data_IF_430114195676
#
_entry.id   IF_430114195676
#
_cell.length_a   1.000
_cell.length_b   1.000
_cell.length_c   1.000
_cell.angle_alpha   90.00
_cell.angle_beta   90.00
_cell.angle_gamma   90.00
#
_symmetry.space_group_name_H-M   'P 1'
#
loop_
_entity.id
_entity.type
_entity.pdbx_description
1 polymer ?
#
# COMPACT_ATOMS: atom_id res chain seq x y z
N UNK A 1 -3.58 6.98 7.29
CA UNK A 1 -4.01 6.23 8.47
C UNK A 1 -4.06 4.83 8.22
N UNK A 2 -3.86 4.34 9.28
CA UNK A 2 -3.83 2.95 8.83
C UNK A 2 -5.01 2.28 8.31
N UNK A 3 -4.76 1.27 7.37
CA UNK A 3 -5.41 0.69 6.86
C UNK A 3 -6.53 -0.53 7.98
N UNK A 4 -7.34 -0.65 8.00
CA UNK A 4 -8.31 -0.83 8.78
C UNK A 4 -7.93 -2.63 8.62
N UNK A 5 -7.18 -3.06 9.21
CA UNK A 5 -6.92 -4.97 8.78
C UNK A 5 -7.54 -5.37 10.01
N UNK A 6 -8.00 -4.49 11.54
CA UNK A 6 -8.91 -4.49 12.41
C UNK A 6 -10.32 -5.37 11.36
N UNK A 7 -10.98 -4.41 10.46
CA UNK A 7 -12.17 -5.03 10.38
C UNK A 7 -11.84 -6.58 9.63
N UNK A 8 -11.12 -6.83 8.87
CA UNK A 8 -10.74 -8.19 8.37
C UNK A 8 -10.22 -8.77 9.11
N UNK A 9 -9.38 -8.62 10.34
CA UNK A 9 -8.73 -9.64 11.32
C UNK A 9 -10.36 -9.92 12.26
N UNK A 10 -10.17 -11.26 12.59
CA UNK A 10 -11.10 -11.43 13.56
C UNK A 10 -10.73 -11.59 14.92
N UNK A 11 -9.60 -12.16 15.20
CA UNK A 11 -8.95 -12.23 16.76
C UNK A 11 -7.54 -11.84 16.73
N UNK A 12 -6.61 -10.94 17.67
CA UNK A 12 -5.91 -10.60 18.21
C UNK A 12 -5.06 -9.62 16.38
N UNK A 13 -6.54 -8.79 15.96
CA UNK A 13 -6.00 -8.15 14.99
C UNK A 13 -5.02 -7.16 15.23
N UNK A 14 -4.81 -6.51 16.17
CA UNK A 14 -3.90 -5.44 16.94
C UNK A 14 -2.46 -6.07 16.28
N UNK A 15 -2.43 -7.70 16.56
CA UNK A 15 -0.79 -8.25 16.94
C UNK A 15 -0.55 -9.02 15.70
N UNK A 16 -1.68 -9.44 14.74
CA UNK A 16 -1.90 -9.49 13.34
C UNK A 16 -1.35 -8.62 12.30
N UNK A 17 -2.13 -7.64 12.74
CA UNK A 17 -1.54 -6.31 11.69
C UNK A 17 -0.76 -5.93 11.61
N UNK A 18 0.52 -6.26 12.54
CA UNK A 18 2.39 -6.27 12.37
C UNK A 18 2.70 -7.03 11.94
N UNK A 19 2.01 -8.24 12.26
CA UNK A 19 2.73 -9.51 11.59
C UNK A 19 2.64 -9.72 9.85
N UNK A 20 1.00 -8.75 9.31
CA UNK A 20 0.83 -8.80 8.46
C UNK A 20 1.69 -7.78 7.30
N UNK A 21 1.93 -6.39 7.87
CA UNK A 21 3.04 -5.92 7.54
C UNK A 21 4.62 -5.92 7.26
N UNK A 22 5.11 -6.48 8.39
CA UNK A 22 6.13 -7.40 8.83
C UNK A 22 5.90 -8.35 7.27
N UNK A 23 5.35 -9.24 7.28
CA UNK A 23 5.33 -10.32 6.33
C UNK A 23 5.63 -9.90 4.75
N UNK A 24 4.70 -8.52 4.42
CA UNK A 24 5.17 -8.24 3.31
C UNK A 24 6.23 -7.34 3.23
N UNK A 25 6.47 -6.53 4.30
CA UNK A 25 7.52 -5.62 4.16
C UNK A 25 9.26 -6.20 4.39
N UNK A 26 8.86 -6.90 5.47
CA UNK A 26 10.55 -7.66 5.82
C UNK A 26 10.80 -8.77 5.48
N UNK A 27 11.99 -8.70 5.36
CA UNK A 27 12.84 -10.39 4.69
C UNK A 27 12.25 -11.61 5.17
N UNK A 28 11.53 -11.97 5.93
CA UNK A 28 10.80 -12.83 5.93
C UNK A 28 11.86 -14.15 6.81
N UNK A 29 13.07 -13.66 7.64
CA UNK A 29 13.43 -14.17 8.60
C UNK A 29 13.19 -14.32 10.12
N UNK A 30 13.65 -15.41 10.65
CA UNK A 30 13.33 -15.02 12.00
C UNK A 30 13.89 -13.86 13.04
N UNK A 31 15.37 -13.56 12.57
CA UNK A 31 16.22 -12.15 13.04
C UNK A 31 15.75 -11.00 12.65
N UNK A 32 14.74 -10.76 11.42
CA UNK A 32 14.21 -9.71 11.07
C UNK A 32 12.98 -9.81 11.81
N UNK A 33 11.83 -10.83 12.11
CA UNK A 33 10.71 -10.88 12.77
C UNK A 33 10.91 -10.80 14.21
N UNK A 34 11.76 -11.27 14.99
CA UNK A 34 12.19 -10.71 16.33
C UNK A 34 12.49 -9.22 16.41
N UNK A 35 13.22 -8.62 15.73
CA UNK A 35 13.85 -7.77 15.75
C UNK A 35 12.67 -6.54 15.32
N UNK A 36 11.80 -6.88 14.40
CA UNK A 36 10.86 -5.72 13.71
C UNK A 36 9.13 -5.98 13.83
N UNK A 37 9.17 -7.19 14.62
CA UNK A 37 7.74 -7.75 14.32
C UNK A 37 7.46 -8.16 15.70
N UNK A 38 7.91 -8.71 16.98
CA UNK A 38 7.48 -9.54 17.64
C UNK A 38 7.73 -8.98 18.78
N UNK A 39 8.26 -7.79 19.29
CA UNK A 39 7.76 -6.76 20.16
C UNK A 39 6.42 -6.28 19.94
N UNK A 40 5.54 -5.95 19.16
CA UNK A 40 4.39 -5.69 19.03
C UNK A 40 3.11 -7.32 18.26
N UNK A 41 3.85 -8.15 17.96
CA UNK A 41 3.02 -8.94 17.93
C UNK A 41 2.96 -10.15 19.23
N UNK A 42 3.43 -9.82 20.10
CA UNK A 42 3.63 -10.77 21.34
C UNK A 42 3.76 -12.29 20.95
N UNK A 43 3.84 -12.92 19.92
CA UNK A 43 4.23 -14.08 19.16
C UNK A 43 5.12 -14.65 18.65
N UNK A 44 5.69 -15.88 19.10
CA UNK A 44 6.87 -16.32 18.72
C UNK A 44 6.69 -16.78 17.13
N UNK A 45 8.05 -16.47 16.13
CA UNK A 45 7.56 -16.47 15.15
C UNK A 45 7.25 -18.02 14.11
N UNK A 46 7.91 -18.90 15.05
CA UNK A 46 6.94 -20.45 14.85
C UNK A 46 5.55 -20.32 14.68
N UNK A 47 5.19 -19.92 15.57
CA UNK A 47 3.76 -19.28 15.90
C UNK A 47 3.17 -18.70 14.61
N UNK A 48 3.66 -17.48 14.97
CA UNK A 48 3.40 -16.39 13.37
C UNK A 48 2.92 -17.29 11.79
N UNK A 49 4.22 -18.14 11.60
CA UNK A 49 4.49 -18.36 10.65
C UNK A 49 3.66 -20.42 10.28
N UNK A 50 3.15 -20.85 11.18
CA UNK A 50 2.86 -22.32 10.93
C UNK A 50 1.10 -21.87 11.17
N UNK A 51 0.86 -20.95 12.29
CA UNK A 51 -0.40 -20.48 12.56
C UNK A 51 -0.98 -19.43 11.66
N UNK A 52 -0.72 -18.07 12.29
CA UNK A 52 -1.45 -16.60 11.54
C UNK A 52 -1.21 -16.94 10.04
N UNK A 53 -0.44 -17.61 9.94
CA UNK A 53 0.08 -17.23 8.09
C UNK A 53 -0.93 -18.10 7.37
N UNK A 54 -1.71 -19.24 7.98
CA UNK A 54 -2.53 -20.01 7.57
C UNK A 54 -4.07 -19.91 7.61
N UNK A 55 -4.39 -18.70 8.84
CA UNK A 55 -5.33 -18.32 8.92
C UNK A 55 -6.06 -17.44 7.58
N UNK A 56 -7.34 -17.44 7.21
CA UNK A 56 -7.86 -17.26 6.48
C UNK A 56 -7.71 -15.36 5.73
N UNK A 57 -8.19 -14.86 7.49
CA UNK A 57 -8.37 -13.47 7.46
C UNK A 57 -7.06 -12.42 7.72
N UNK A 58 -5.75 -13.39 7.88
CA UNK A 58 -4.57 -12.80 7.55
C UNK A 58 -4.21 -13.09 5.96
N UNK A 59 -4.50 -14.17 5.65
CA UNK A 59 -4.07 -14.26 4.01
C UNK A 59 -4.61 -13.29 3.15
N UNK A 60 -6.15 -12.65 3.50
CA UNK A 60 -7.13 -11.65 2.83
C UNK A 60 -6.07 -10.39 3.68
N UNK A 61 -5.72 -10.29 3.75
CA UNK A 61 -5.39 -9.07 4.85
C UNK A 61 -3.82 -8.64 4.09
N UNK A 62 -3.07 -10.01 4.02
CA UNK A 62 -2.03 -9.75 3.25
C UNK A 62 -2.21 -9.54 1.73
N UNK A 63 -2.94 -10.13 1.10
CA UNK A 63 -3.53 -9.33 -0.45
C UNK A 63 -3.84 -8.19 -0.34
N UNK A 64 -4.70 -7.83 0.37
CA UNK A 64 -5.04 -6.25 0.39
C UNK A 64 -3.86 -5.22 0.66
N UNK A 65 -3.05 -5.49 1.63
CA UNK A 65 -2.08 -4.74 1.42
C UNK A 65 -1.22 -4.55 0.52
N UNK A 66 -0.91 -5.84 0.15
CA UNK A 66 0.12 -6.13 -1.54
C UNK A 66 -0.76 -5.03 -2.90
N UNK A 67 -2.05 -5.48 -2.85
CA UNK A 67 -2.71 -4.72 -4.04
C UNK A 67 -2.57 -3.16 -3.76
N UNK A 68 -2.82 -2.82 -1.98
CA UNK A 68 -2.59 -1.01 -2.29
C UNK A 68 -0.37 -1.05 -2.31
N UNK A 69 -0.07 -1.30 -1.56
CA UNK A 69 1.35 -1.20 -1.80
C UNK A 69 1.95 -1.20 -3.51
N UNK A 70 0.79 -2.16 -4.12
CA UNK A 70 1.08 -2.28 -5.65
C UNK A 70 0.72 -1.25 -6.40
N UNK A 71 0.09 -0.24 -5.92
CA UNK A 71 -1.20 0.43 -6.43
C UNK A 71 -0.19 2.29 -6.16
N UNK A 72 0.35 1.85 -4.66
CA UNK A 72 1.98 2.86 -4.31
C UNK A 72 2.97 3.10 -5.89
N UNK A 73 3.44 1.95 -6.12
CA UNK A 73 4.48 1.54 -6.57
C UNK A 73 4.63 2.09 -7.88
N UNK A 74 2.59 1.62 -8.26
CA UNK A 74 2.69 1.72 -9.93
C UNK A 74 2.55 3.80 -10.12
N UNK A 75 2.28 4.28 -8.95
CA UNK A 75 2.16 5.55 -8.69
C UNK A 75 3.44 6.13 -8.60
N UNK A 76 4.31 5.68 -8.22
CA UNK A 76 5.95 6.06 -8.54
C UNK A 76 6.24 6.23 -9.81
N UNK A 77 5.95 5.13 -10.50
CA UNK A 77 6.45 4.56 -12.04
C UNK A 77 5.51 5.83 -12.68
N UNK A 78 4.26 5.96 -12.44
CA UNK A 78 3.71 6.99 -13.37
C UNK A 78 4.46 7.99 -12.91
N UNK A 79 5.15 8.83 -11.87
CA UNK A 79 5.82 9.90 -11.94
C UNK A 79 7.20 9.71 -11.98
N UNK A 80 8.00 9.11 -12.02
CA UNK A 80 9.03 8.38 -13.21
C UNK A 80 9.11 8.64 -14.52
N UNK A 81 8.21 8.16 -14.87
CA UNK A 81 7.68 8.24 -15.90
C UNK A 81 7.23 9.64 -17.25
N UNK A 82 6.23 10.04 -16.35
CA UNK A 82 5.68 11.31 -16.42
C UNK A 82 7.12 12.43 -16.55
N UNK A 83 8.09 12.17 -15.24
CA UNK A 83 9.22 13.43 -15.73
C UNK A 83 10.22 13.07 -16.53
N UNK A 84 10.39 11.79 -16.87
CA UNK A 84 11.31 11.48 -18.01
C UNK A 84 10.24 12.32 -19.40
N UNK A 85 9.15 11.82 -19.48
CA UNK A 85 8.29 12.42 -20.56
C UNK A 85 8.26 13.69 -20.89
N UNK A 86 8.00 14.84 -20.15
CA UNK A 86 8.69 16.31 -19.66
C UNK A 86 10.17 16.54 -20.25
N UNK A 87 10.82 15.34 -19.93
CA UNK A 87 12.46 15.96 -20.53
C UNK A 87 12.60 15.61 -21.67
N UNK A 88 11.26 14.87 -22.87
CA UNK A 88 11.17 14.67 -24.59
C UNK A 88 11.35 13.32 -24.08
N UNK A 89 11.25 11.98 -23.37
CA UNK A 89 11.27 11.14 -23.76
C UNK A 89 9.96 10.28 -24.40
N UNK A 90 9.84 10.17 -25.60
CA UNK A 90 8.46 9.83 -26.37
C UNK A 90 7.82 8.75 -25.56
N UNK A 91 9.23 7.27 -25.59
CA UNK A 91 8.55 6.57 -24.95
C UNK A 91 7.66 6.52 -23.86
N UNK A 92 8.47 7.61 -22.93
CA UNK A 92 7.71 7.53 -21.67
C UNK A 92 6.49 8.17 -21.65
N UNK A 93 6.31 9.09 -22.87
CA UNK A 93 4.87 9.81 -23.01
C UNK A 93 4.11 9.19 -23.41
N UNK A 94 4.69 7.90 -24.03
CA UNK A 94 3.70 6.66 -24.95
C UNK A 94 2.92 5.57 -23.69
N UNK A 95 4.14 5.57 -22.55
CA UNK A 95 3.60 4.66 -21.53
C UNK A 95 2.69 5.68 -20.27
N UNK A 96 2.93 7.12 -20.59
CA UNK A 96 1.92 8.02 -19.89
C UNK A 96 0.77 8.00 -19.98
N UNK A 97 0.25 8.41 -21.47
CA UNK A 97 -0.90 8.25 -22.15
C UNK A 97 -1.73 7.39 -22.16
N UNK A 98 -0.71 5.83 -22.20
CA UNK A 98 -1.29 4.42 -21.92
C UNK A 98 -1.85 3.90 -20.45
N UNK A 99 -1.16 4.63 -19.29
CA UNK A 99 -1.63 4.24 -18.08
C UNK A 99 -3.04 4.98 -17.81
N UNK A 100 -2.62 6.34 -18.54
CA UNK A 100 -4.03 7.53 -18.37
C UNK A 100 -5.21 7.16 -18.77
N UNK A 101 -5.18 6.26 -19.72
CA UNK A 101 -6.44 5.37 -20.26
C UNK A 101 -6.53 3.69 -19.92
N UNK A 102 -5.83 3.49 -18.76
CA UNK A 102 -5.76 2.54 -18.04
C UNK A 102 -6.95 2.14 -16.99
N UNK A 103 -7.36 1.47 -16.50
CA UNK A 103 -8.17 1.34 -15.38
C UNK A 103 -8.09 1.71 -13.79
N UNK A 104 -6.77 2.27 -14.07
CA UNK A 104 -5.97 2.18 -12.85
C UNK A 104 -7.30 3.63 -12.17
N UNK A 105 -7.16 4.18 -13.14
CA UNK A 105 -7.89 5.92 -12.10
C UNK A 105 -9.70 5.64 -12.77
N UNK A 106 -10.18 4.74 -13.20
CA UNK A 106 -11.66 4.22 -13.55
C UNK A 106 -12.21 4.05 -11.94
N UNK A 107 -13.37 4.45 -11.54
CA UNK A 107 -14.00 4.44 -10.72
C UNK A 107 -14.63 3.33 -9.33
N UNK A 108 -13.15 3.30 -8.90
CA UNK A 108 -12.78 3.34 -7.94
C UNK A 108 -12.23 4.57 -7.09
N UNK A 109 -13.29 5.55 -6.87
CA UNK A 109 -12.89 6.54 -6.46
C UNK A 109 -13.64 6.21 -4.54
N UNK A 110 -13.66 5.42 -3.98
CA UNK A 110 -14.64 5.64 -2.62
C UNK A 110 -13.00 4.55 -2.17
N UNK A 111 -12.02 3.59 -2.92
CA UNK A 111 -11.06 3.53 -2.70
C UNK A 111 -9.66 4.46 -2.70
N UNK A 112 -9.80 4.91 -3.91
CA UNK A 112 -8.95 5.79 -3.56
C UNK A 112 -8.96 7.70 -2.85
N UNK A 113 -9.88 7.59 -2.98
CA UNK A 113 -10.25 9.12 -1.85
C UNK A 113 -10.51 8.78 -0.32
N UNK A 114 -10.68 7.60 0.11
CA UNK A 114 -10.06 7.11 1.02
C UNK A 114 -8.85 7.14 1.79
N UNK A 115 -8.02 6.51 0.85
CA UNK A 115 -6.86 7.00 0.38
C UNK A 115 -5.88 7.99 0.25
N UNK A 116 -6.15 9.21 -0.49
CA UNK A 116 -5.54 10.51 -0.35
C UNK A 116 -5.82 11.65 0.71
N UNK A 117 -7.15 11.17 1.51
CA UNK A 117 -7.60 11.63 2.69
C UNK A 117 -6.16 11.92 3.61
N UNK A 118 -4.93 10.91 3.52
CA UNK A 118 -4.62 10.41 4.42
C UNK A 118 -2.86 11.15 4.33
N UNK A 119 -2.60 11.22 3.12
CA UNK A 119 -1.89 11.77 2.42
C UNK A 119 -1.16 13.06 2.11
N UNK A 120 -0.63 13.78 2.95
CA UNK A 120 -0.03 15.35 2.73
C UNK A 120 0.73 15.45 1.66
N UNK A 121 0.02 15.45 0.06
CA UNK A 121 1.15 15.59 -1.07
C UNK A 121 1.31 17.24 -1.14
N UNK A 122 2.28 17.30 -0.80
CA UNK A 122 2.76 19.09 -1.09
C UNK A 122 2.37 19.71 -2.45
N UNK A 123 1.87 19.04 -3.56
CA UNK A 123 1.58 19.17 -4.95
C UNK A 123 0.31 19.73 -5.42
N UNK A 124 -0.69 18.80 -4.14
CA UNK A 124 -2.05 19.04 -4.42
C UNK A 124 -2.62 20.48 -3.44
N UNK A 125 -1.67 21.52 -3.07
CA UNK A 125 -2.04 22.51 -2.47
C UNK A 125 -2.96 23.66 -3.63
N UNK A 126 -4.07 23.36 -3.80
CA UNK A 126 -5.22 23.75 -4.32
C UNK A 126 -5.33 25.25 -4.31
N UNK A 127 -4.50 25.73 -6.21
CA UNK A 127 -4.52 27.55 -6.32
C UNK A 127 -5.78 27.73 -6.10
N UNK A 128 -5.74 28.55 -4.34
CA UNK A 128 -7.12 29.80 -4.52
C UNK A 128 -7.18 30.40 -5.79
N UNK A 129 -7.52 30.15 -7.13
CA UNK A 129 -8.00 30.69 -7.65
C UNK A 129 -9.74 31.10 -7.93
N UNK A 130 -9.73 32.47 -6.84
CA UNK A 130 -10.94 33.15 -6.95
C UNK A 130 -11.78 33.37 -8.17
N UNK A 131 -13.27 33.45 -8.39
CA UNK A 131 -13.87 34.25 -8.99
C UNK A 131 -15.30 34.42 -8.29
N UNK A 132 -15.63 35.48 -8.44
CA UNK A 132 -16.90 36.21 -7.75
C UNK A 132 -17.69 36.44 -6.61
#
# INVERSE_FOLDING_TARGET
MAIDLKKILKTNAKKKEFFVKWFVDGDKTKEDYNKNCKKNSEVEYNTAMEKWLLEEDVQEAIKIYMKKQRNIKMLEIYDSMYNKALSGDVKSAEWVEKFYKSDFFGDDSDEIDDFLTGINIPSLGGGKNGNK
#
